data_IF_954609426336
#
_entry.id   IF_954609426336
#
_cell.length_a   1.000
_cell.length_b   1.000
_cell.length_c   1.000
_cell.angle_alpha   90.00
_cell.angle_beta   90.00
_cell.angle_gamma   90.00
#
_symmetry.space_group_name_H-M   'P 1'
#
loop_
_entity.id
_entity.type
_entity.pdbx_description
1 polymer ?
#
# COMPACT_ATOMS: atom_id res chain seq x y z
N UNK A 1 16.56 -8.47 -5.77
CA UNK A 1 15.97 -9.18 -7.02
C UNK A 1 15.19 -8.60 -8.40
N UNK A 2 15.81 -8.77 -9.57
CA UNK A 2 15.25 -8.24 -10.13
C UNK A 2 14.30 -8.98 -11.17
N UNK A 3 12.74 -8.57 -11.67
CA UNK A 3 11.73 -9.50 -12.21
C UNK A 3 11.65 -8.98 -13.87
N UNK A 4 11.43 -9.00 -15.02
CA UNK A 4 11.17 -8.76 -15.95
C UNK A 4 9.37 -9.13 -15.89
N UNK A 5 8.52 -8.14 -16.61
CA UNK A 5 7.27 -8.27 -16.36
C UNK A 5 6.87 -7.80 -18.36
N UNK A 6 5.86 -8.20 -18.83
CA UNK A 6 5.33 -7.70 -20.07
C UNK A 6 4.46 -6.46 -19.87
N UNK A 7 3.48 -6.21 -19.02
CA UNK A 7 3.34 -4.72 -18.92
C UNK A 7 3.53 -3.65 -18.98
N UNK A 8 3.29 -2.59 -19.34
CA UNK A 8 3.59 -1.22 -19.92
C UNK A 8 2.94 -0.28 -19.10
N UNK A 9 3.23 0.83 -19.10
CA UNK A 9 2.70 1.97 -18.76
C UNK A 9 3.10 2.35 -17.43
N UNK A 10 3.94 2.03 -16.82
CA UNK A 10 4.38 2.69 -15.52
C UNK A 10 5.71 3.40 -15.46
N UNK A 11 5.74 4.46 -15.04
CA UNK A 11 7.05 5.34 -14.95
C UNK A 11 8.43 4.33 -13.85
N UNK A 12 9.61 5.13 -14.46
CA UNK A 12 10.39 4.86 -13.82
C UNK A 12 10.66 4.87 -12.16
N UNK A 13 10.88 4.16 -11.05
CA UNK A 13 10.67 3.79 -9.75
C UNK A 13 9.21 4.46 -9.38
N UNK A 14 8.29 4.31 -10.15
CA UNK A 14 6.75 4.08 -9.69
C UNK A 14 6.71 3.07 -8.53
N UNK A 15 5.84 3.27 -7.92
CA UNK A 15 5.64 2.03 -6.74
C UNK A 15 4.46 1.13 -7.47
N UNK A 16 4.33 0.18 -7.34
CA UNK A 16 3.37 -1.03 -7.81
C UNK A 16 3.30 -2.11 -6.93
N UNK A 17 1.66 -2.30 -7.15
CA UNK A 17 1.65 -3.99 -6.61
C UNK A 17 2.03 -5.02 -7.90
N UNK A 18 2.87 -6.30 -7.15
CA UNK A 18 2.89 -7.00 -8.27
C UNK A 18 1.93 -8.31 -7.65
N UNK A 19 1.62 -9.10 -8.23
CA UNK A 19 0.19 -9.99 -8.10
C UNK A 19 1.21 -11.11 -8.91
N UNK A 20 1.31 -11.82 -8.97
CA UNK A 20 1.40 -13.49 -9.09
C UNK A 20 0.69 -14.77 -8.42
N UNK A 21 0.10 -15.31 -9.59
CA UNK A 21 -0.75 -16.61 -9.07
C UNK A 21 -0.13 -17.56 -8.65
N UNK A 22 -0.56 -18.17 -7.55
CA UNK A 22 0.17 -19.38 -7.15
C UNK A 22 0.41 -20.61 -8.19
N UNK A 23 -0.66 -20.86 -8.69
CA UNK A 23 -0.30 -21.62 -9.81
C UNK A 23 0.78 -21.57 -11.29
N UNK A 24 1.37 -20.00 -10.91
CA UNK A 24 1.85 -19.28 -12.31
C UNK A 24 3.23 -19.48 -11.63
N UNK A 25 3.80 -20.10 -10.41
CA UNK A 25 4.91 -19.82 -10.01
C UNK A 25 5.69 -21.82 -10.04
N UNK A 26 6.51 -21.58 -10.99
CA UNK A 26 7.37 -22.98 -11.44
C UNK A 26 8.19 -23.37 -10.32
N UNK A 27 7.75 -24.39 -9.61
CA UNK A 27 9.10 -25.26 -8.65
C UNK A 27 10.21 -26.33 -9.30
N UNK A 28 11.33 -26.48 -8.99
CA UNK A 28 12.12 -27.50 -9.32
C UNK A 28 12.94 -27.97 -8.06
N UNK A 29 13.49 -29.12 -7.88
CA UNK A 29 14.07 -29.17 -7.35
C UNK A 29 16.15 -28.74 -7.64
N UNK A 30 16.53 -28.23 -6.76
CA UNK A 30 17.96 -27.50 -6.53
C UNK A 30 18.83 -28.09 -5.63
N UNK A 31 20.11 -27.85 -6.39
CA UNK A 31 21.17 -28.50 -5.54
C UNK A 31 21.74 -27.01 -5.31
N UNK A 32 22.02 -26.47 -3.22
CA UNK A 32 22.64 -25.60 -2.83
C UNK A 32 23.92 -25.17 -3.68
N UNK A 33 24.47 -25.92 -4.12
CA UNK A 33 25.86 -25.60 -4.86
C UNK A 33 26.01 -25.11 -6.46
N UNK A 34 24.29 -24.96 -7.15
CA UNK A 34 24.39 -24.24 -8.19
C UNK A 34 24.20 -23.04 -8.10
N UNK A 35 23.04 -22.59 -6.99
CA UNK A 35 22.89 -21.47 -6.75
C UNK A 35 23.43 -20.18 -7.16
N UNK A 36 23.21 -19.71 -7.56
CA UNK A 36 23.65 -18.03 -8.13
C UNK A 36 25.05 -18.37 -9.47
N UNK A 37 25.15 -19.61 -9.82
CA UNK A 37 26.21 -19.42 -10.54
C UNK A 37 25.33 -19.78 -11.52
N UNK A 38 26.06 -19.75 -12.91
CA UNK A 38 25.72 -19.38 -14.58
C UNK A 38 24.61 -20.34 -14.80
N UNK A 39 24.62 -21.79 -14.14
CA UNK A 39 23.96 -22.85 -14.13
C UNK A 39 22.73 -22.93 -13.25
N UNK A 40 22.76 -21.47 -12.54
CA UNK A 40 21.19 -21.54 -11.93
C UNK A 40 20.16 -20.96 -12.79
N UNK A 41 18.92 -21.95 -13.41
CA UNK A 41 17.83 -21.28 -14.12
C UNK A 41 16.96 -20.45 -13.79
N UNK A 42 16.92 -20.34 -11.75
CA UNK A 42 15.61 -20.20 -10.56
C UNK A 42 16.14 -18.64 -10.70
N UNK A 43 15.28 -17.84 -10.80
CA UNK A 43 15.14 -16.24 -9.95
C UNK A 43 14.77 -16.23 -8.70
N UNK A 44 14.22 -17.45 -7.62
CA UNK A 44 14.13 -17.09 -6.43
C UNK A 44 14.30 -18.65 -5.84
N UNK A 45 14.70 -18.87 -4.84
CA UNK A 45 15.22 -19.76 -4.33
C UNK A 45 14.67 -19.97 -2.22
N UNK A 46 14.46 -21.45 -2.02
CA UNK A 46 13.64 -21.59 -0.46
C UNK A 46 13.78 -23.00 -0.09
N UNK A 47 12.93 -23.13 0.46
CA UNK A 47 12.62 -24.57 1.51
C UNK A 47 11.61 -24.18 1.96
N UNK A 48 10.64 -25.68 1.33
CA UNK A 48 9.44 -25.65 1.63
C UNK A 48 8.84 -26.47 3.29
N UNK A 49 8.01 -25.67 3.54
CA UNK A 49 7.52 -25.49 4.78
C UNK A 49 6.56 -26.83 4.86
N UNK A 50 5.61 -26.64 3.95
CA UNK A 50 4.38 -27.59 3.75
C UNK A 50 3.90 -27.98 2.53
N UNK A 51 3.39 -28.78 2.33
CA UNK A 51 2.47 -29.60 1.01
C UNK A 51 1.20 -30.47 1.42
N UNK A 52 0.22 -29.93 1.14
CA UNK A 52 -0.82 -30.72 1.39
C UNK A 52 -2.06 -30.55 -0.17
N UNK A 53 -2.17 -31.55 -0.05
CA UNK A 53 -3.05 -32.36 -1.38
C UNK A 53 -4.56 -31.65 -1.30
N UNK A 54 -4.78 -31.00 -2.23
CA UNK A 54 -6.48 -30.60 -2.20
C UNK A 54 -7.30 -30.84 -3.03
N UNK A 55 -7.23 -31.73 -3.49
CA UNK A 55 -7.85 -33.32 -4.29
C UNK A 55 -7.88 -32.83 -5.94
N UNK A 56 -6.87 -32.09 -6.46
CA UNK A 56 -6.55 -31.89 -7.58
C UNK A 56 -5.23 -31.38 -7.68
N UNK A 57 -4.59 -30.50 -7.53
CA UNK A 57 -2.67 -29.97 -6.95
C UNK A 57 -2.37 -29.86 -5.54
N UNK A 58 -1.53 -29.80 -5.36
CA UNK A 58 -0.76 -29.61 -3.69
C UNK A 58 -0.61 -28.11 -4.12
N UNK A 59 -1.23 -27.41 -2.18
CA UNK A 59 -0.91 -26.50 -2.23
C UNK A 59 0.58 -26.47 -1.10
N UNK A 60 1.60 -25.32 -1.49
CA UNK A 60 2.53 -25.63 -0.99
C UNK A 60 3.25 -24.30 -0.22
N UNK A 61 3.66 -24.07 0.92
CA UNK A 61 4.01 -23.26 1.53
C UNK A 61 5.70 -23.29 1.34
N UNK A 62 6.75 -22.24 0.34
CA UNK A 62 8.24 -22.35 0.61
C UNK A 62 8.25 -20.39 1.21
N UNK A 63 9.43 -20.95 2.25
CA UNK A 63 10.14 -20.33 2.89
C UNK A 63 11.26 -19.79 1.98
N UNK A 64 11.28 -18.53 0.96
CA UNK A 64 12.39 -18.13 0.58
C UNK A 64 13.85 -17.95 1.30
N UNK A 65 14.90 -17.79 0.88
CA UNK A 65 16.44 -17.34 1.43
C UNK A 65 16.35 -16.45 1.68
N UNK A 66 15.09 -14.90 1.30
CA UNK A 66 15.22 -13.74 1.95
C UNK A 66 13.82 -13.88 3.00
N UNK A 67 13.66 -14.75 3.41
CA UNK A 67 12.15 -15.04 4.73
C UNK A 67 11.36 -14.20 4.02
N UNK A 68 10.54 -14.79 2.86
CA UNK A 68 9.49 -14.00 2.69
C UNK A 68 9.06 -16.03 2.57
N UNK A 69 7.66 -15.56 2.85
CA UNK A 69 6.77 -17.24 2.87
C UNK A 69 5.82 -16.92 1.40
N UNK A 70 5.83 -17.64 0.60
CA UNK A 70 5.23 -17.98 -0.93
C UNK A 70 4.37 -19.22 -0.72
N UNK A 71 3.19 -18.84 -1.15
CA UNK A 71 1.80 -19.89 -1.51
C UNK A 71 2.46 -20.16 -2.85
N UNK A 72 2.14 -21.68 -3.06
CA UNK A 72 2.46 -22.03 -4.55
C UNK A 72 1.61 -23.18 -4.80
N UNK A 73 1.06 -23.47 -6.11
CA UNK A 73 -0.09 -24.41 -6.69
C UNK A 73 0.75 -25.43 -7.51
N UNK A 74 1.27 -26.66 -7.28
CA UNK A 74 1.51 -27.54 -8.52
C UNK A 74 0.56 -28.70 -8.49
N UNK A 75 1.00 -29.49 -9.67
CA UNK A 75 0.40 -31.34 -9.86
C UNK A 75 1.76 -31.91 -8.91
N UNK A 76 2.71 -31.28 -8.44
CA UNK A 76 3.78 -32.46 -8.19
C UNK A 76 4.05 -31.98 -6.92
N UNK A 77 4.21 -33.08 -5.78
CA UNK A 77 4.27 -32.76 -4.82
C UNK A 77 5.82 -32.34 -4.30
N UNK A 78 6.29 -31.61 -3.54
CA UNK A 78 7.79 -31.54 -3.04
C UNK A 78 7.78 -31.32 -1.50
N UNK A 79 7.87 -32.23 -0.81
CA UNK A 79 8.04 -32.71 0.65
C UNK A 79 8.50 -31.35 1.35
N UNK A 80 8.33 -31.79 2.97
CA UNK A 80 8.65 -30.54 3.67
C UNK A 80 10.19 -30.62 3.63
N UNK A 81 10.90 -29.48 3.90
CA UNK A 81 12.58 -29.84 4.04
C UNK A 81 13.25 -29.63 2.38
N UNK A 82 12.53 -30.05 1.16
CA UNK A 82 13.24 -29.59 0.10
C UNK A 82 13.53 -28.62 -0.16
N UNK A 83 15.16 -28.13 -0.63
CA UNK A 83 15.23 -27.22 -1.19
C UNK A 83 14.94 -27.05 -2.52
N UNK A 84 14.13 -25.75 -3.01
CA UNK A 84 14.02 -25.50 -4.41
C UNK A 84 14.15 -24.37 -4.77
N UNK A 85 13.95 -24.21 -6.34
CA UNK A 85 14.04 -22.82 -7.17
C UNK A 85 12.71 -22.85 -7.96
N UNK A 86 12.39 -21.75 -7.94
CA UNK A 86 11.47 -20.76 -8.36
C UNK A 86 11.41 -19.80 -9.28
N UNK A 87 10.72 -20.20 -10.43
CA UNK A 87 10.58 -19.27 -11.66
C UNK A 87 9.16 -18.45 -11.55
N UNK A 88 9.18 -17.35 -12.21
CA UNK A 88 7.83 -16.65 -12.75
C UNK A 88 8.25 -15.96 -14.17
N UNK A 89 7.41 -16.66 -14.89
CA UNK A 89 7.16 -16.26 -16.70
C UNK A 89 6.95 -14.52 -16.75
N UNK A 90 8.00 -13.87 -17.62
CA UNK A 90 7.24 -12.86 -17.25
C UNK A 90 6.13 -12.14 -17.54
N UNK A 91 5.25 -13.36 -18.70
CA UNK A 91 3.41 -12.43 -18.72
C UNK A 91 2.55 -13.20 -17.61
N UNK A 92 3.39 -14.04 -16.72
CA UNK A 92 2.47 -14.40 -15.44
C UNK A 92 2.65 -13.35 -14.26
N UNK A 93 3.52 -12.16 -14.83
CA UNK A 93 3.40 -11.43 -13.12
C UNK A 93 2.66 -9.82 -14.00
N UNK A 94 1.53 -9.41 -13.22
CA UNK A 94 0.77 -8.54 -13.57
C UNK A 94 1.28 -7.52 -12.52
N UNK A 95 1.37 -6.49 -12.92
CA UNK A 95 2.01 -5.31 -12.66
C UNK A 95 0.45 -4.11 -12.14
N UNK A 96 0.16 -3.67 -11.17
CA UNK A 96 -0.83 -2.70 -10.70
C UNK A 96 -0.27 -1.16 -10.28
N UNK A 97 -1.20 -0.64 -10.70
CA UNK A 97 -0.75 0.74 -9.72
C UNK A 97 -1.08 0.38 -7.99
N UNK A 98 -0.13 0.47 -7.44
CA UNK A 98 -0.44 0.80 -6.12
C UNK A 98 -1.54 1.20 -6.13
N UNK A 99 -2.16 1.07 -5.10
CA UNK A 99 -3.50 1.69 -4.58
C UNK A 99 -3.25 2.46 -3.55
N UNK A 100 -3.85 3.92 -3.38
CA UNK A 100 -3.43 5.12 -2.76
C UNK A 100 -4.33 4.62 -1.61
N UNK A 101 -3.73 4.86 -0.31
CA UNK A 101 -3.87 4.36 0.80
C UNK A 101 -3.63 5.51 1.59
N UNK A 102 -3.63 6.75 1.16
CA UNK A 102 -3.31 8.00 1.45
C UNK A 102 -3.62 9.18 0.52
N UNK A 103 -3.93 10.16 1.01
CA UNK A 103 -4.85 11.53 0.71
C UNK A 103 -3.59 12.33 0.61
N UNK A 104 -3.53 13.01 -0.53
CA UNK A 104 -2.01 13.92 -0.64
C UNK A 104 -2.62 15.23 -1.10
N UNK A 105 -1.80 16.10 -0.50
CA UNK A 105 -2.21 17.66 -1.10
C UNK A 105 -0.87 18.32 -1.25
N UNK A 106 -1.28 19.70 -1.66
CA UNK A 106 -0.03 20.95 -1.79
C UNK A 106 -0.34 21.63 0.26
N UNK A 107 0.32 21.97 0.62
CA UNK A 107 0.36 22.63 1.44
C UNK A 107 2.13 23.96 1.54
N UNK A 108 1.89 24.28 2.86
CA UNK A 108 2.71 25.40 3.87
C UNK A 108 2.84 24.96 4.59
N UNK A 109 4.32 25.25 5.32
CA UNK A 109 4.12 25.25 6.70
C UNK A 109 4.32 26.60 7.53
N UNK A 110 3.88 26.73 8.69
CA UNK A 110 3.48 27.69 9.02
C UNK A 110 4.19 27.58 10.84
N UNK A 111 4.17 28.60 11.42
CA UNK A 111 4.68 28.74 12.73
C UNK A 111 3.68 28.55 13.58
N UNK A 112 5.02 27.88 14.56
CA UNK A 112 3.58 27.10 16.00
C UNK A 112 3.35 26.12 15.28
N UNK A 113 4.36 25.22 15.15
CA UNK A 113 3.91 23.71 13.94
C UNK A 113 2.70 23.36 13.62
N UNK A 114 2.54 24.30 12.87
CA UNK A 114 1.80 23.96 11.91
C UNK A 114 1.74 24.14 10.61
N UNK A 115 0.89 23.07 9.09
CA UNK A 115 0.80 23.30 8.32
C UNK A 115 -0.49 23.53 7.23
N UNK A 116 -0.38 24.67 6.91
CA UNK A 116 -1.90 24.83 5.79
C UNK A 116 -2.41 24.13 4.96
N UNK A 117 -2.93 23.41 4.70
CA UNK A 117 -3.64 22.67 3.33
C UNK A 117 -5.05 22.24 3.48
N UNK A 118 -5.79 22.43 2.32
CA UNK A 118 -7.35 22.38 2.22
C UNK A 118 -7.67 23.49 2.82
N UNK A 119 -7.63 25.29 2.88
CA UNK A 119 -7.32 26.37 3.39
C UNK A 119 -7.24 26.09 4.76
N UNK A 120 -7.34 24.93 5.78
CA UNK A 120 -7.23 25.18 6.78
C UNK A 120 -6.00 24.95 8.07
N UNK A 121 -5.56 25.39 8.76
CA UNK A 121 -4.42 25.56 9.64
C UNK A 121 -4.19 24.08 10.51
N UNK A 122 -3.41 23.11 10.18
CA UNK A 122 -3.52 21.74 10.98
C UNK A 122 -2.51 21.67 12.27
N UNK A 123 -2.65 21.47 13.19
CA UNK A 123 -1.32 21.03 13.91
C UNK A 123 -0.85 20.14 13.69
N UNK A 124 0.75 20.15 13.64
CA UNK A 124 1.58 18.99 13.01
C UNK A 124 2.68 18.54 14.36
N UNK A 125 3.57 17.55 14.61
CA UNK A 125 4.12 16.94 15.95
C UNK A 125 5.57 17.79 15.29
N UNK A 126 6.05 18.09 16.70
CA UNK A 126 7.08 19.21 16.57
C UNK A 126 8.15 18.87 15.89
N UNK A 127 8.54 17.47 15.98
CA UNK A 127 9.70 16.28 15.74
C UNK A 127 9.50 16.74 13.99
N UNK A 128 8.43 17.10 13.34
CA UNK A 128 8.22 17.03 12.61
C UNK A 128 8.06 18.47 11.23
N UNK A 129 7.84 19.68 12.73
CA UNK A 129 7.64 20.97 11.88
C UNK A 129 8.80 21.30 11.91
N UNK A 130 10.24 21.03 13.17
CA UNK A 130 11.65 21.31 12.94
C UNK A 130 12.65 20.81 11.89
N UNK A 131 12.01 20.16 11.14
CA UNK A 131 12.62 19.98 9.78
C UNK A 131 12.72 20.63 8.92
N UNK A 132 11.56 21.51 8.55
CA UNK A 132 11.03 23.16 7.31
C UNK A 132 11.14 23.79 8.14
N UNK A 133 11.08 24.40 7.01
CA UNK A 133 11.49 26.51 7.46
C UNK A 133 9.51 26.73 6.94
N UNK A 134 9.41 27.81 8.12
CA UNK A 134 8.07 28.57 7.91
C UNK A 134 8.02 28.93 6.52
N UNK A 135 6.76 28.86 5.66
CA UNK A 135 6.47 29.38 4.36
C UNK A 135 7.08 28.35 2.95
N UNK A 136 7.88 27.10 3.62
CA UNK A 136 8.44 26.09 2.55
C UNK A 136 7.37 25.41 2.35
N UNK A 137 7.18 25.17 1.21
CA UNK A 137 5.82 24.57 0.58
C UNK A 137 6.19 22.93 0.19
N UNK A 138 5.27 22.41 0.19
CA UNK A 138 5.28 20.68 1.17
C UNK A 138 4.49 20.17 0.34
N UNK A 139 4.67 18.94 0.42
CA UNK A 139 3.45 17.54 0.18
C UNK A 139 3.25 17.15 1.12
N UNK A 140 2.00 17.45 1.78
CA UNK A 140 1.19 16.47 2.50
C UNK A 140 0.29 15.44 2.43
N UNK A 141 0.26 14.27 3.58
CA UNK A 141 0.46 12.88 3.06
C UNK A 141 -0.46 12.60 4.58
N UNK A 142 -1.72 11.92 4.53
CA UNK A 142 -2.52 11.68 5.65
C UNK A 142 -3.32 10.30 5.10
N UNK A 143 -3.00 9.16 5.53
CA UNK A 143 -3.09 7.88 5.43
C UNK A 143 -4.69 7.73 5.46
N UNK A 144 -5.78 6.93 5.24
CA UNK A 144 -7.22 7.19 4.89
C UNK A 144 -7.44 6.70 6.62
N UNK A 145 -7.33 5.64 6.75
CA UNK A 145 -7.66 5.43 8.50
C UNK A 145 -6.91 6.15 9.29
N UNK A 146 -6.63 7.57 8.93
CA UNK A 146 -6.32 8.52 10.01
C UNK A 146 -6.67 9.89 9.88
N UNK A 147 -7.96 9.80 8.87
CA UNK A 147 -9.13 10.84 8.96
C UNK A 147 -10.62 10.41 9.81
N UNK A 148 -10.54 11.47 10.82
CA UNK A 148 -11.91 10.85 11.78
C UNK A 148 -12.34 11.84 11.62
N UNK A 149 -13.45 11.38 11.09
CA UNK A 149 -15.18 12.14 11.42
C UNK A 149 -15.50 12.27 12.22
N UNK A 150 -16.34 13.36 12.60
CA UNK A 150 -17.04 13.56 13.84
C UNK A 150 -19.03 13.88 13.35
N UNK A 151 -19.52 13.31 14.14
CA UNK A 151 -20.82 13.66 13.66
C UNK A 151 -21.56 15.02 13.26
N UNK A 152 -20.63 15.80 14.38
CA UNK A 152 -20.98 17.89 14.51
C UNK A 152 -19.79 18.15 13.71
N UNK A 153 -20.06 19.27 12.69
CA UNK A 153 -19.05 19.62 11.76
C UNK A 153 -18.50 20.78 12.78
N UNK A 154 -18.68 21.21 13.79
CA UNK A 154 -17.94 22.12 14.71
C UNK A 154 -16.86 21.72 15.55
N UNK A 155 -16.93 20.16 15.52
CA UNK A 155 -16.21 19.38 16.23
C UNK A 155 -14.91 19.13 15.64
N UNK A 156 -15.15 19.49 13.94
CA UNK A 156 -14.23 19.43 13.16
C UNK A 156 -13.07 20.06 12.86
N UNK A 157 -12.07 20.62 12.28
CA UNK A 157 -11.08 21.24 11.84
C UNK A 157 -11.72 21.91 10.75
N UNK A 158 -11.99 21.05 9.39
CA UNK A 158 -12.80 21.49 8.29
C UNK A 158 -14.20 20.84 7.93
N UNK A 159 -15.26 21.03 7.51
CA UNK A 159 -16.58 20.39 7.29
C UNK A 159 -16.80 20.17 5.65
N UNK A 160 -17.15 19.06 6.03
CA UNK A 160 -17.78 18.13 4.17
C UNK A 160 -18.85 17.60 4.25
N UNK A 161 -19.24 17.17 3.36
CA UNK A 161 -20.73 16.35 2.97
C UNK A 161 -19.89 15.03 2.53
N UNK A 162 -20.29 13.44 3.72
CA UNK A 162 -20.30 12.58 2.76
C UNK A 162 -20.85 12.10 1.40
N UNK A 163 -20.01 12.26 0.26
CA UNK A 163 -20.54 12.27 -1.10
C UNK A 163 -20.83 10.73 -1.54
N UNK A 164 -19.67 9.91 -1.39
CA UNK A 164 -19.59 8.64 -1.45
C UNK A 164 -19.38 7.42 -0.34
N UNK A 165 -19.86 6.60 -0.39
CA UNK A 165 -19.68 5.41 0.39
C UNK A 165 -19.44 4.03 -0.19
N UNK A 166 -18.18 3.52 -0.15
CA UNK A 166 -18.19 2.19 -0.87
C UNK A 166 -17.61 0.71 0.62
N UNK A 167 -18.29 -0.06 0.57
CA UNK A 167 -18.16 -1.45 1.48
C UNK A 167 -16.82 -1.77 1.02
N UNK A 168 -15.60 -2.61 2.07
CA UNK A 168 -14.72 -3.13 1.62
C UNK A 168 -14.40 -4.19 1.53
N UNK A 169 -15.44 -5.06 2.45
CA UNK A 169 -15.53 -6.21 2.96
C UNK A 169 -15.30 -6.52 4.51
N UNK A 170 -14.41 -5.24 5.20
CA UNK A 170 -14.16 -5.13 6.40
C UNK A 170 -14.06 -3.89 6.99
N UNK A 171 -14.23 -2.80 6.27
CA UNK A 171 -14.28 -1.08 6.76
C UNK A 171 -15.02 -0.81 5.18
N UNK A 172 -15.53 0.86 5.40
CA UNK A 172 -16.02 1.29 4.84
C UNK A 172 -14.88 2.35 4.43
N UNK A 173 -14.81 2.86 3.04
CA UNK A 173 -14.35 3.58 1.92
C UNK A 173 -15.02 4.94 1.55
N UNK A 174 -14.95 5.96 2.25
CA UNK A 174 -15.67 6.98 2.04
C UNK A 174 -14.87 8.10 1.46
N UNK A 175 -15.93 8.99 0.34
CA UNK A 175 -15.05 9.92 -0.04
C UNK A 175 -16.13 11.91 0.23
N UNK A 176 -15.45 12.46 0.88
CA UNK A 176 -15.87 13.27 1.74
C UNK A 176 -15.52 14.46 0.84
N UNK A 177 -16.28 15.32 0.42
CA UNK A 177 -16.64 16.71 -0.18
C UNK A 177 -16.37 18.07 0.89
N UNK A 178 -15.32 18.40 0.71
CA UNK A 178 -15.14 19.70 1.85
C UNK A 178 -16.24 21.25 0.85
N UNK A 179 -16.68 21.79 1.92
CA UNK A 179 -16.94 23.16 1.31
C UNK A 179 -16.17 23.90 0.32
N UNK A 180 -15.31 23.58 0.00
CA UNK A 180 -14.99 24.22 -0.77
C UNK A 180 -14.51 23.43 -2.10
N UNK A 181 -14.88 21.83 -1.86
CA UNK A 181 -15.13 21.58 -3.03
C UNK A 181 -14.21 20.59 -3.22
N UNK A 182 -12.90 19.95 -2.27
CA UNK A 182 -11.91 19.25 -2.55
C UNK A 182 -12.46 17.98 -2.12
N UNK A 183 -11.70 16.82 -2.78
CA UNK A 183 -11.89 15.53 -2.33
C UNK A 183 -11.14 14.98 -1.01
N UNK A 184 -11.17 14.16 -0.39
CA UNK A 184 -11.02 14.12 1.02
C UNK A 184 -11.36 12.77 1.55
N UNK A 185 -10.81 11.26 1.36
CA UNK A 185 -10.82 9.63 1.27
C UNK A 185 -10.68 9.34 2.98
N UNK A 186 -11.60 8.74 3.07
CA UNK A 186 -11.77 8.43 4.79
C UNK A 186 -12.40 6.68 4.65
N UNK A 187 -11.24 5.83 5.31
CA UNK A 187 -11.16 4.37 5.54
C UNK A 187 -11.53 4.33 7.03
N UNK A 188 -12.96 3.87 7.13
CA UNK A 188 -14.12 3.83 9.25
C UNK A 188 -14.67 2.49 9.07
N UNK A 189 -14.88 2.24 10.12
CA UNK A 189 -15.69 1.00 11.00
C UNK A 189 -17.19 2.28 10.91
N UNK A 190 -16.96 3.33 11.19
CA UNK A 190 -17.99 4.02 11.77
C UNK A 190 -19.05 3.66 10.02
N UNK A 191 -20.61 3.64 10.71
CA UNK A 191 -21.60 3.82 9.69
C UNK A 191 -22.07 5.55 9.17
N UNK A 192 -21.86 5.57 8.10
CA UNK A 192 -22.54 7.21 7.38
C UNK A 192 -23.25 6.83 6.30
N UNK A 193 -24.40 7.64 6.55
CA UNK A 193 -25.17 8.04 4.94
C UNK A 193 -24.99 8.98 4.07
N UNK A 194 -25.02 8.84 2.91
CA UNK A 194 -25.10 9.51 1.98
C UNK A 194 -25.46 11.10 2.24
N UNK A 195 -25.11 11.99 1.75
CA UNK A 195 -25.00 13.57 2.75
C UNK A 195 -25.48 13.75 3.93
N UNK A 196 -24.67 12.76 4.83
CA UNK A 196 -23.96 13.41 6.01
C UNK A 196 -22.99 14.88 6.00
N UNK A 197 -23.65 15.47 6.79
CA UNK A 197 -22.48 16.26 7.42
C UNK A 197 -21.41 15.76 8.58
N UNK A 198 -20.57 16.48 8.31
CA UNK A 198 -19.46 15.75 8.80
C UNK A 198 -18.00 17.15 9.42
N UNK A 199 -17.67 16.99 10.42
CA UNK A 199 -16.24 17.68 10.91
C UNK A 199 -15.37 16.53 10.64
N UNK A 200 -13.96 16.91 10.58
CA UNK A 200 -12.95 15.98 9.95
C UNK A 200 -12.20 16.73 10.98
N UNK A 201 -11.09 15.99 11.42
CA UNK A 201 -10.46 15.76 12.38
C UNK A 201 -9.03 14.77 12.09
N UNK A 202 -8.24 14.88 12.07
CA UNK A 202 -6.62 14.28 11.94
C UNK A 202 -5.70 15.03 12.94
N UNK A 203 -5.07 13.56 13.40
CA UNK A 203 -4.25 13.55 14.61
C UNK A 203 -2.91 14.54 14.15
N UNK A 204 -2.14 15.31 15.07
CA UNK A 204 -1.03 15.75 14.58
C UNK A 204 0.00 15.04 14.33
N UNK A 205 -0.30 13.54 14.90
CA UNK A 205 0.98 12.68 15.07
C UNK A 205 0.61 11.91 13.38
N UNK A 206 -0.48 11.78 12.30
CA UNK A 206 -0.73 11.13 11.39
C UNK A 206 -0.40 12.20 10.07
N UNK A 207 -0.11 13.63 10.47
CA UNK A 207 -0.07 13.70 9.10
C UNK A 207 1.47 13.94 9.28
N UNK A 208 1.86 13.45 7.76
CA UNK A 208 3.43 13.43 7.30
C UNK A 208 3.45 14.21 6.26
N UNK A 209 4.74 15.23 6.36
CA UNK A 209 5.11 16.13 5.68
C UNK A 209 6.28 15.43 4.85
N UNK A 210 6.47 15.61 3.45
CA UNK A 210 7.46 15.02 2.38
C UNK A 210 7.90 16.54 1.62
N UNK A 211 8.64 16.52 1.31
CA UNK A 211 9.43 17.78 0.33
C UNK A 211 8.41 17.39 -1.12
N UNK A 212 8.14 19.20 -1.23
CA UNK A 212 7.64 18.87 -2.51
C UNK A 212 8.01 18.60 -4.04
N UNK A 213 7.49 17.85 -4.72
CA UNK A 213 8.50 17.30 -5.73
C UNK A 213 8.67 18.76 -6.96
N UNK A 214 9.79 18.74 -7.11
CA UNK A 214 10.60 20.46 -7.77
C UNK A 214 9.80 19.75 -9.74
N UNK A 215 9.32 20.46 -9.79
CA UNK A 215 8.48 20.27 -11.35
C UNK A 215 9.98 20.80 -12.32
#
# INVERSE_FOLDING_TARGET
>A
QDFECVDEGFGEKQEVDVVIRPEDIYLGRIKPEIVGTEDDPWQLHGTVQSCIFKGVHYEMTVLTDNGYELLLQDYHAFEPSTYVGMLVKPEDIQVMKKERLYNTFDGEILEGNKVLFLDEEWEISESVAQRYEVGQKVEVRVNFDKVNLQDDEEDGVLSGEVYFILYKGDHYHIQVRTDDGDDLYVDTNDIWDDGDRVGVKIAPSSIRIVNAKSN
#
